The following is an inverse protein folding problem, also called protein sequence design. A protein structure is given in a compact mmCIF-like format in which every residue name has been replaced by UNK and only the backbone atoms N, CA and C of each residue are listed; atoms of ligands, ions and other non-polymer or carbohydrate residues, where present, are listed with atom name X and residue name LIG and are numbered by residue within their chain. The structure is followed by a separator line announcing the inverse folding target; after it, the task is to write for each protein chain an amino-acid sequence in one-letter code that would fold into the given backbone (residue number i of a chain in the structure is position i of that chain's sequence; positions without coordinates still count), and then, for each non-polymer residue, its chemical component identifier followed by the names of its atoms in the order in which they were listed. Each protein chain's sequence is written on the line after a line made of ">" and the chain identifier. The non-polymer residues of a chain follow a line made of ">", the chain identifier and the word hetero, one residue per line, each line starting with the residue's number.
data_IF_348865789579
#
_entry.id   IF_348865789579
#
_cell.length_a   1.000
_cell.length_b   1.000
_cell.length_c   1.000
_cell.angle_alpha   90.00
_cell.angle_beta   90.00
_cell.angle_gamma   90.00
#
_symmetry.space_group_name_H-M   'P 1'
#
loop_
_entity.id
_entity.type
_entity.pdbx_description
1 polymer ?
#
# COMPACT_ATOMS: atom_id res chain seq x y z
N UNK A 1 -7.67 1.62 35.83
CA UNK A 1 -8.59 1.23 34.49
C UNK A 1 -7.77 1.44 33.46
N UNK A 2 -7.47 0.36 32.65
CA UNK A 2 -6.99 0.05 31.69
C UNK A 2 -8.29 0.59 30.60
N UNK A 3 -8.21 1.84 29.90
CA UNK A 3 -9.00 2.47 28.98
C UNK A 3 -8.56 1.03 27.75
N UNK A 4 -9.03 0.44 27.24
CA UNK A 4 -9.21 -0.39 26.07
C UNK A 4 -9.56 0.32 24.32
N UNK A 5 -8.23 1.04 24.69
CA UNK A 5 -8.16 1.51 22.96
C UNK A 5 -7.71 0.62 22.12
N UNK A 6 -8.80 0.20 21.70
CA UNK A 6 -8.90 -0.75 20.60
C UNK A 6 -8.90 -0.30 19.10
N UNK A 7 -7.46 0.02 19.02
CA UNK A 7 -6.84 0.12 17.78
C UNK A 7 -6.91 -1.42 16.67
N UNK A 8 -7.43 -0.94 15.27
CA UNK A 8 -7.51 -1.83 14.59
C UNK A 8 -5.76 -1.73 14.22
N UNK A 9 -5.23 -3.11 13.99
CA UNK A 9 -3.80 -3.55 13.37
C UNK A 9 -3.98 -4.59 12.03
N UNK A 10 -2.99 -4.36 11.58
CA UNK A 10 -2.57 -5.68 10.55
C UNK A 10 -1.45 -6.56 11.20
N UNK A 11 -1.65 -8.14 10.93
CA UNK A 11 -0.50 -8.69 11.97
C UNK A 11 -0.38 -9.74 10.81
N UNK A 12 0.79 -9.22 10.08
CA UNK A 12 1.76 -10.49 9.70
C UNK A 12 2.60 -11.67 10.25
N UNK A 13 1.33 -12.70 10.61
CA UNK A 13 1.98 -14.27 10.81
C UNK A 13 3.44 -14.28 9.58
N UNK A 14 4.59 -15.12 10.34
CA UNK A 14 5.24 -15.44 9.11
C UNK A 14 5.09 -17.03 9.30
N UNK A 15 5.11 -17.59 7.96
CA UNK A 15 5.38 -18.88 8.02
C UNK A 15 6.79 -19.47 8.73
N UNK A 16 7.08 -20.45 9.33
CA UNK A 16 8.60 -20.91 10.21
C UNK A 16 9.46 -20.77 9.56
N UNK A 17 9.43 -21.61 7.58
CA UNK A 17 10.49 -21.41 7.31
C UNK A 17 11.27 -19.70 6.71
N UNK A 18 10.55 -18.43 7.20
CA UNK A 18 10.56 -17.55 6.58
C UNK A 18 10.66 -16.61 7.63
N UNK A 19 10.86 -16.73 8.81
CA UNK A 19 10.89 -16.49 9.76
C UNK A 19 12.08 -15.32 9.96
N UNK A 20 13.27 -15.74 9.66
CA UNK A 20 14.40 -14.96 9.42
C UNK A 20 14.31 -13.62 8.21
N UNK A 21 13.47 -14.25 7.53
CA UNK A 21 13.10 -12.88 6.34
C UNK A 21 12.57 -11.90 7.00
N UNK A 22 11.23 -12.07 7.87
CA UNK A 22 10.17 -11.89 8.27
C UNK A 22 10.82 -10.69 9.73
N UNK A 23 12.26 -11.41 10.38
CA UNK A 23 12.99 -10.40 11.03
C UNK A 23 13.54 -9.50 10.00
N UNK A 24 14.32 -9.96 9.37
CA UNK A 24 15.00 -9.16 8.43
C UNK A 24 14.10 -7.06 7.45
N UNK A 25 13.22 -8.13 7.52
CA UNK A 25 12.35 -7.00 6.97
C UNK A 25 11.81 -6.32 8.10
N UNK A 26 11.46 -6.54 9.36
CA UNK A 26 11.02 -5.87 10.13
C UNK A 26 11.99 -4.65 10.56
N UNK A 27 13.74 -4.95 10.62
CA UNK A 27 14.99 -4.44 10.98
C UNK A 27 14.90 -3.73 9.97
N UNK A 28 14.86 -4.22 8.14
CA UNK A 28 14.63 -2.61 8.02
C UNK A 28 13.69 -1.67 7.57
N UNK A 29 12.34 -1.96 8.17
CA UNK A 29 11.40 -0.89 8.41
C UNK A 29 11.24 -0.29 9.64
N UNK A 30 12.42 -0.35 10.52
CA UNK A 30 12.76 0.36 11.87
C UNK A 30 13.61 0.95 11.53
N UNK A 31 14.66 0.67 10.61
CA UNK A 31 15.83 1.62 9.95
C UNK A 31 14.86 2.61 9.53
N UNK A 32 14.47 2.29 8.33
CA UNK A 32 13.40 3.47 7.40
C UNK A 32 13.02 4.49 8.60
N UNK A 33 11.92 3.55 9.67
CA UNK A 33 11.14 4.64 10.19
C UNK A 33 11.99 5.68 11.13
N UNK A 34 13.35 4.56 11.85
CA UNK A 34 14.18 6.09 12.82
C UNK A 34 14.74 7.03 11.89
N UNK A 35 14.74 7.22 10.67
CA UNK A 35 15.71 8.10 9.70
C UNK A 35 14.47 9.29 9.18
N UNK A 36 13.26 8.53 9.14
CA UNK A 36 11.81 9.26 8.74
C UNK A 36 11.94 11.07 9.46
N UNK A 37 12.56 10.70 10.55
CA UNK A 37 12.60 12.19 11.40
C UNK A 37 12.92 13.38 10.61
N UNK A 38 13.57 14.15 9.52
CA UNK A 38 14.04 14.43 9.05
C UNK A 38 13.51 14.75 7.36
N UNK A 39 12.57 13.45 7.17
CA UNK A 39 11.27 13.73 6.12
C UNK A 39 9.92 13.18 6.41
N UNK A 40 9.07 13.41 7.18
CA UNK A 40 7.81 13.13 7.52
C UNK A 40 6.66 13.29 6.39
N UNK A 41 6.13 12.21 6.62
CA UNK A 41 5.06 11.80 5.31
C UNK A 41 5.63 10.93 4.20
N UNK A 42 6.47 9.85 4.12
CA UNK A 42 6.97 8.92 3.27
C UNK A 42 5.87 8.14 3.03
N UNK A 43 5.30 7.98 1.96
CA UNK A 43 4.58 6.86 2.09
C UNK A 43 5.16 4.95 1.97
N UNK A 44 5.63 4.75 3.00
CA UNK A 44 5.87 3.47 3.61
C UNK A 44 4.91 3.27 4.90
N UNK A 45 4.56 1.59 4.92
CA UNK A 45 4.13 0.91 5.76
C UNK A 45 4.63 1.53 6.75
N UNK A 46 3.85 1.39 8.31
CA UNK A 46 3.93 1.59 9.57
C UNK A 46 4.23 0.11 9.75
N UNK A 47 5.30 -0.06 10.73
CA UNK A 47 5.66 -1.39 11.79
C UNK A 47 5.38 -0.78 13.40
N UNK A 48 4.28 -1.15 13.82
CA UNK A 48 3.41 -0.72 15.25
C UNK A 48 4.43 -1.42 16.11
N UNK A 49 4.65 -2.85 16.02
CA UNK A 49 5.39 -3.94 16.92
C UNK A 49 6.03 -5.19 16.11
N UNK A 50 6.38 -5.81 16.85
CA UNK A 50 7.07 -7.11 16.43
C UNK A 50 6.57 -8.20 17.81
N UNK A 51 6.30 -9.45 17.37
CA UNK A 51 6.15 -10.11 18.84
C UNK A 51 6.85 -12.01 18.26
N UNK A 52 6.37 -12.92 19.17
CA UNK A 52 6.33 -14.23 18.74
C UNK A 52 5.83 -14.59 18.92
N UNK A 53 4.52 -16.06 18.52
CA UNK A 53 3.57 -16.37 18.93
C UNK A 53 3.44 -18.14 18.42
N UNK A 54 4.27 -18.99 19.34
CA UNK A 54 4.56 -19.88 19.09
C UNK A 54 5.98 -20.15 18.27
N UNK A 55 5.89 -20.90 17.50
CA UNK A 55 7.17 -20.66 16.69
C UNK A 55 7.10 -19.61 15.37
N UNK A 56 6.16 -18.93 15.41
CA UNK A 56 5.36 -18.16 14.36
C UNK A 56 6.36 -16.59 14.76
N UNK A 57 7.13 -15.86 13.63
CA UNK A 57 7.40 -14.22 13.86
C UNK A 57 6.57 -13.31 13.35
N UNK A 58 5.96 -12.47 14.46
CA UNK A 58 5.24 -11.67 13.86
C UNK A 58 5.29 -9.60 13.43
N UNK A 59 4.77 -9.82 12.64
CA UNK A 59 5.17 -8.36 12.54
C UNK A 59 3.56 -7.68 12.29
N UNK A 60 3.37 -6.67 13.69
CA UNK A 60 2.31 -5.68 13.70
C UNK A 60 2.29 -4.82 13.06
N UNK A 61 1.81 -4.44 11.84
CA UNK A 61 1.50 -2.89 10.88
C UNK A 61 0.61 -2.19 11.35
N UNK A 62 0.53 -0.97 10.78
CA UNK A 62 -0.72 -0.30 10.55
C UNK A 62 -2.06 -0.87 9.44
N UNK A 63 -3.27 -0.43 10.06
CA UNK A 63 -4.37 -1.25 8.84
C UNK A 63 -3.96 -0.78 7.62
N UNK A 64 -4.08 -0.95 6.49
CA UNK A 64 -4.25 -0.52 4.95
C UNK A 64 -4.93 -1.33 4.50
N UNK A 65 -5.37 -1.08 3.33
CA UNK A 65 -6.45 -1.84 2.52
C UNK A 65 -5.79 -1.61 1.08
N UNK A 66 -6.35 -2.85 0.33
CA UNK A 66 -6.28 -3.34 -1.12
C UNK A 66 -5.08 -4.13 -1.51
N UNK A 67 -4.29 -4.01 -2.16
CA UNK A 67 -3.19 -4.73 -3.15
C UNK A 67 -3.70 -5.18 -4.57
N UNK A 68 -4.66 -4.33 -5.12
CA UNK A 68 -4.57 -4.48 -6.76
C UNK A 68 -5.10 -3.02 -6.79
N UNK A 69 -3.89 -2.37 -7.64
CA UNK A 69 -4.44 -1.18 -8.10
C UNK A 69 -5.34 -1.61 -9.57
N UNK A 70 -6.17 -1.75 -9.05
CA UNK A 70 -7.53 -2.37 -10.51
C UNK A 70 -7.85 -1.14 -11.07
N UNK A 71 -7.09 0.22 -11.39
CA UNK A 71 -7.04 1.02 -12.48
C UNK A 71 -7.84 0.46 -13.56
N UNK A 72 -7.47 -0.60 -13.96
CA UNK A 72 -7.79 -1.37 -14.87
C UNK A 72 -9.36 -2.19 -15.00
N UNK A 73 -9.43 -2.46 -14.22
CA UNK A 73 -10.67 -3.20 -13.65
C UNK A 73 -11.60 -2.34 -14.15
N UNK A 74 -11.49 -0.98 -13.63
CA UNK A 74 -12.94 0.17 -14.30
C UNK A 74 -12.84 0.06 -15.21
N UNK A 75 -12.06 0.29 -16.78
CA UNK A 75 -11.85 0.50 -18.02
C UNK A 75 -12.49 -1.02 -18.22
N UNK A 76 -12.17 -2.24 -17.90
CA UNK A 76 -13.23 -3.66 -18.61
C UNK A 76 -14.37 -3.12 -18.05
N UNK A 77 -15.15 -3.20 -16.64
CA UNK A 77 -16.38 -3.10 -16.19
C UNK A 77 -17.01 -2.01 -17.06
N UNK A 78 -16.51 -0.87 -17.73
CA UNK A 78 -17.49 0.18 -18.18
C UNK A 78 -17.22 0.01 -19.66
N UNK A 79 -16.34 -1.01 -20.17
CA UNK A 79 -16.68 -1.42 -21.53
C UNK A 79 -17.90 -2.19 -21.74
N UNK A 80 -18.61 -3.18 -20.92
CA UNK A 80 -19.59 -3.65 -20.73
C UNK A 80 -20.84 -3.25 -20.37
N UNK A 81 -20.94 -1.75 -20.03
CA UNK A 81 -22.07 -1.19 -19.48
C UNK A 81 -22.88 -0.70 -21.09
N UNK A 82 -24.00 -1.42 -21.57
CA UNK A 82 -24.36 -0.80 -22.57
C UNK A 82 -25.70 0.47 -21.76
N UNK A 83 -25.51 1.07 -22.78
CA UNK A 83 -26.66 2.92 -22.08
C UNK A 83 -27.55 2.67 -22.36
N UNK A 84 -28.52 2.19 -20.92
CA UNK A 84 -29.67 2.75 -20.45
C UNK A 84 -30.20 3.35 -19.61
N UNK A 85 -29.30 4.30 -18.89
CA UNK A 85 -29.76 4.81 -17.82
C UNK A 85 -28.87 6.80 -17.74
N UNK A 86 -27.71 6.91 -18.30
CA UNK A 86 -26.82 8.03 -18.53
C UNK A 86 -27.23 9.12 -19.82
N UNK A 87 -27.67 10.32 -19.56
CA UNK A 87 -27.46 10.95 -20.37
C UNK A 87 -26.70 12.03 -20.85
N UNK A 88 -25.18 11.02 -20.58
CA UNK A 88 -24.02 11.67 -22.04
C UNK A 88 -24.04 10.78 -22.61
N UNK A 89 -23.73 11.12 -23.72
CA UNK A 89 -23.10 9.88 -24.88
C UNK A 89 -21.83 8.96 -23.85
N UNK A 90 -21.89 7.85 -24.46
CA UNK A 90 -20.57 7.00 -24.55
C UNK A 90 -19.62 7.26 -24.57
N UNK A 91 -19.35 8.05 -25.79
CA UNK A 91 -17.54 9.05 -25.85
C UNK A 91 -17.64 10.27 -25.08
N UNK A 92 -18.75 10.48 -23.78
CA UNK A 92 -18.25 11.20 -23.17
C UNK A 92 -17.83 10.99 -21.55
N UNK A 93 -18.60 9.77 -21.83
CA UNK A 93 -18.42 8.75 -20.16
C UNK A 93 -17.36 8.34 -20.41
N UNK A 94 -16.35 7.93 -21.51
CA UNK A 94 -15.52 7.53 -21.86
C UNK A 94 -14.07 8.22 -21.31
N UNK A 95 -14.00 9.52 -21.86
CA UNK A 95 -13.30 10.49 -21.58
C UNK A 95 -13.40 11.09 -20.11
N UNK A 96 -14.52 10.75 -19.43
CA UNK A 96 -14.54 11.79 -18.08
C UNK A 96 -14.06 10.31 -17.15
N UNK A 97 -14.02 9.48 -17.39
CA UNK A 97 -13.57 7.85 -17.01
C UNK A 97 -12.13 8.10 -17.09
N UNK A 98 -11.36 8.33 -18.29
CA UNK A 98 -9.96 7.86 -18.56
C UNK A 98 -9.53 9.04 -18.02
N UNK A 99 -9.83 9.98 -18.05
CA UNK A 99 -9.07 11.71 -17.33
C UNK A 99 -9.48 11.06 -15.71
N UNK A 100 -10.25 10.71 -15.32
CA UNK A 100 -10.15 10.80 -13.74
C UNK A 100 -9.14 9.59 -13.47
N UNK A 101 -8.79 8.00 -14.15
CA UNK A 101 -7.87 7.01 -13.86
C UNK A 101 -6.78 7.82 -14.50
N UNK A 102 -6.50 8.90 -15.30
CA UNK A 102 -5.26 9.40 -15.65
C UNK A 102 -4.87 9.90 -14.03
N UNK A 103 -5.20 10.87 -13.58
CA UNK A 103 -5.41 11.48 -12.45
C UNK A 103 -4.86 10.94 -11.06
N UNK A 104 -5.50 9.54 -10.86
CA UNK A 104 -5.54 8.86 -9.50
C UNK A 104 -3.65 8.39 -10.26
N UNK A 105 -3.60 7.65 -11.21
CA UNK A 105 -2.41 7.35 -11.94
C UNK A 105 -1.41 7.93 -11.56
N UNK A 106 -1.50 9.12 -11.67
CA UNK A 106 -0.16 10.25 -11.50
C UNK A 106 -0.25 10.97 -9.83
N UNK A 107 -1.50 10.50 -9.21
CA UNK A 107 -0.99 10.90 -7.84
C UNK A 107 -0.34 9.33 -7.21
N UNK A 108 -1.06 8.31 -7.36
CA UNK A 108 -0.23 7.01 -7.37
C UNK A 108 1.48 7.07 -7.74
N UNK A 109 1.76 7.51 -8.94
CA UNK A 109 3.16 7.61 -9.12
C UNK A 109 3.83 8.96 -8.75
N UNK A 110 3.35 9.65 -8.20
CA UNK A 110 3.86 10.90 -7.28
C UNK A 110 4.08 10.03 -5.35
N UNK A 111 3.44 9.73 -5.01
CA UNK A 111 3.81 8.49 -4.05
C UNK A 111 4.60 7.68 -4.22
N UNK A 112 4.41 7.13 -5.69
CA UNK A 112 5.71 6.01 -5.45
C UNK A 112 6.79 6.32 -5.79
N UNK A 113 7.27 7.62 -6.49
CA UNK A 113 8.33 8.21 -6.44
C UNK A 113 8.96 8.79 -5.27
N UNK A 114 7.79 9.23 -4.72
CA UNK A 114 8.33 9.72 -2.90
C UNK A 114 8.87 8.39 -2.58
N UNK A 115 8.53 7.63 -2.22
CA UNK A 115 9.09 6.47 -1.45
C UNK A 115 10.45 5.73 -2.43
N UNK A 116 10.16 5.32 -3.55
CA UNK A 116 11.25 5.48 -3.99
C UNK A 116 12.65 5.86 -3.88
N UNK A 117 12.27 7.72 -4.71
CA UNK A 117 13.36 8.65 -4.03
C UNK A 117 14.15 8.56 -2.37
N UNK A 118 13.19 8.07 -1.25
CA UNK A 118 13.64 7.59 0.03
C UNK A 118 14.55 6.46 0.10
N UNK A 119 13.63 6.00 -0.33
CA UNK A 119 14.63 4.28 -0.46
C UNK A 119 16.11 4.26 -1.45
N UNK A 120 16.48 5.02 -2.29
CA UNK A 120 17.45 5.40 -2.90
C UNK A 120 18.15 6.04 -2.18
N UNK A 121 18.20 7.21 -1.17
CA UNK A 121 18.79 7.94 -0.09
C UNK A 121 19.05 7.27 1.02
N UNK A 122 18.48 6.11 1.10
CA UNK A 122 18.75 4.85 2.53
C UNK A 122 19.40 3.71 1.74
N UNK A 123 19.85 3.89 0.59
CA UNK A 123 20.53 2.74 -0.38
C UNK A 123 19.60 1.36 -0.27
N UNK A 124 19.05 1.29 0.35
CA UNK A 124 18.03 0.09 -0.29
C UNK A 124 17.09 0.00 -1.54
N UNK A 125 17.34 -1.49 -2.02
CA UNK A 125 16.30 -1.71 -2.86
C UNK A 125 15.16 -2.62 -2.21
N UNK A 126 14.30 -2.51 -3.05
CA UNK A 126 12.70 -2.86 -2.49
C UNK A 126 12.64 -4.61 -3.11
N UNK A 127 13.05 -4.76 -4.70
CA UNK A 127 13.13 -5.55 -5.35
C UNK A 127 12.19 -6.53 -5.59
N UNK A 128 10.93 -6.19 -5.54
CA UNK A 128 9.69 -7.08 -4.87
C UNK A 128 8.49 -5.78 -5.37
N UNK A 129 8.80 -4.84 -5.93
CA UNK A 129 7.68 -3.91 -6.21
C UNK A 129 6.81 -3.77 -7.40
N UNK A 130 5.77 -4.28 -6.93
CA UNK A 130 4.14 -4.51 -7.98
C UNK A 130 3.05 -4.06 -7.40
N UNK A 131 1.34 -4.61 -8.03
CA UNK A 131 0.54 -3.83 -7.71
C UNK A 131 0.24 -3.97 -6.04
N UNK A 132 0.58 -5.55 -5.76
CA UNK A 132 -0.41 -6.04 -5.01
C UNK A 132 1.03 -5.73 -3.71
N UNK A 133 1.86 -4.81 -3.07
CA UNK A 133 2.80 -4.88 -2.74
C UNK A 133 2.45 -2.86 -2.48
N UNK A 134 1.44 -2.22 -2.75
CA UNK A 134 0.79 -0.73 -3.48
C UNK A 134 -0.48 -0.86 -2.19
N UNK A 135 -0.59 -0.25 -0.81
CA UNK A 135 -1.65 -0.46 -0.16
C UNK A 135 -1.97 1.15 -0.23
N UNK A 136 -3.13 1.07 0.29
CA UNK A 136 -4.19 2.09 -0.24
C UNK A 136 -4.42 2.85 1.62
N UNK A 137 -4.30 3.91 2.42
CA UNK A 137 -4.68 4.26 3.44
C UNK A 137 -6.41 5.16 3.20
N UNK A 138 -6.97 4.44 4.09
CA UNK A 138 -8.01 4.97 4.42
C UNK A 138 -8.30 6.40 4.61
#
# INVERSE_FOLDING_TARGET
>A
MYSSNKHHVAIKIMNIKYNEIGVQESKKLRYLHSTQTSSPGIPLVQLVTTFTFGPHFCLVLEPLHGGHLSLAKSFIHLRNISPSSSSLTPAAVWHETEHQCLQAARKIAAQLLTSLEFLKRMRIIHADLKPENILKVD
#
